data_IF_486835093367
#
_entry.id   IF_486835093367
#
_cell.length_a   1.000
_cell.length_b   1.000
_cell.length_c   1.000
_cell.angle_alpha   90.00
_cell.angle_beta   90.00
_cell.angle_gamma   90.00
#
_symmetry.space_group_name_H-M   'P 1'
#
loop_
_entity.id
_entity.type
_entity.pdbx_description
1 polymer ?
#
# COMPACT_ATOMS: atom_id res chain seq x y z
N UNK A 1 17.08 5.53 -4.48
CA UNK A 1 16.01 4.19 -4.69
C UNK A 1 15.75 3.35 -3.08
N UNK A 2 17.03 3.07 -3.18
CA UNK A 2 17.01 1.71 -1.75
C UNK A 2 15.92 2.06 -0.72
N UNK A 3 16.29 3.61 0.08
CA UNK A 3 15.74 4.48 0.93
C UNK A 3 14.25 4.18 1.09
N UNK A 4 14.19 4.30 0.04
CA UNK A 4 12.60 4.28 -0.35
C UNK A 4 11.91 2.78 -0.66
N UNK A 5 12.98 1.38 -0.44
CA UNK A 5 12.57 0.29 -0.45
C UNK A 5 11.42 -0.66 0.51
N UNK A 6 10.06 -0.71 -0.21
CA UNK A 6 9.20 -1.39 0.82
C UNK A 6 8.95 -2.71 0.74
N UNK A 7 9.48 -4.16 1.12
CA UNK A 7 9.39 -5.06 1.17
C UNK A 7 7.75 -5.53 0.91
N UNK A 8 7.45 -6.17 0.33
CA UNK A 8 6.21 -6.77 -0.08
C UNK A 8 6.02 -8.24 -0.08
N UNK A 9 6.73 -9.31 -0.22
CA UNK A 9 6.60 -10.65 -0.28
C UNK A 9 5.71 -11.18 0.77
N UNK A 10 4.93 -11.98 0.04
CA UNK A 10 4.03 -12.66 0.82
C UNK A 10 3.50 -11.53 1.56
N UNK A 11 2.81 -10.13 1.00
CA UNK A 11 1.71 -9.40 1.75
C UNK A 11 0.62 -9.34 1.60
N UNK A 12 -0.65 -9.50 2.93
CA UNK A 12 -2.00 -9.41 2.53
C UNK A 12 -2.66 -8.87 1.53
N UNK A 13 -1.88 -7.83 1.40
CA UNK A 13 -2.74 -6.85 0.28
C UNK A 13 -1.98 -6.98 -1.00
N UNK A 14 -0.50 -6.88 -0.95
CA UNK A 14 0.31 -6.97 -1.98
C UNK A 14 0.92 -8.64 -2.50
N UNK A 15 -0.05 -8.83 -2.71
CA UNK A 15 -0.04 -10.70 -3.44
C UNK A 15 1.24 -10.78 -4.83
N UNK A 16 0.94 -10.35 -5.65
CA UNK A 16 2.01 -10.37 -6.78
C UNK A 16 2.91 -9.52 -6.31
N UNK A 17 3.42 -8.11 -6.02
CA UNK A 17 4.24 -7.02 -5.61
C UNK A 17 5.52 -7.52 -4.46
N UNK A 18 6.40 -7.46 -4.78
CA UNK A 18 7.36 -8.12 -4.26
C UNK A 18 8.39 -7.17 -3.63
N UNK A 19 8.30 -6.04 -4.37
CA UNK A 19 9.22 -5.19 -3.77
C UNK A 19 8.24 -3.43 -4.26
N UNK A 20 8.34 -2.50 -3.34
CA UNK A 20 7.76 -1.32 -3.87
C UNK A 20 8.70 -0.06 -3.57
N UNK A 21 8.31 0.85 -4.32
CA UNK A 21 9.32 2.54 -3.93
C UNK A 21 8.51 3.29 -3.72
N UNK A 22 8.76 3.55 -2.19
CA UNK A 22 7.80 5.03 -1.98
C UNK A 22 9.19 6.04 -1.18
N UNK A 23 8.87 7.44 -1.67
CA UNK A 23 9.82 8.23 -1.67
C UNK A 23 9.21 9.23 -0.47
N UNK A 24 9.84 9.36 0.61
CA UNK A 24 9.33 10.51 1.58
C UNK A 24 8.21 10.23 2.28
N UNK A 25 7.96 8.82 2.58
CA UNK A 25 6.56 8.41 3.13
C UNK A 25 6.58 9.32 4.32
N UNK A 26 5.28 9.68 4.85
CA UNK A 26 5.21 9.95 6.20
C UNK A 26 5.11 8.62 7.20
N UNK A 27 5.26 8.78 8.32
CA UNK A 27 4.48 7.95 9.33
C UNK A 27 2.89 7.99 9.81
N UNK A 28 2.38 7.29 10.24
CA UNK A 28 0.75 7.13 10.44
C UNK A 28 0.87 6.36 12.03
N UNK A 29 -0.08 7.46 12.58
CA UNK A 29 -0.27 5.96 13.96
C UNK A 29 -2.00 6.56 13.90
N UNK A 30 -1.69 4.86 14.38
CA UNK A 30 -3.27 4.14 14.40
C UNK A 30 -4.07 4.19 15.74
N UNK A 31 -5.34 4.00 16.08
CA UNK A 31 -5.80 4.56 17.29
C UNK A 31 -7.14 3.67 16.74
N UNK A 32 -7.74 3.36 17.69
CA UNK A 32 -9.43 3.02 17.93
C UNK A 32 -9.69 1.83 17.00
N UNK A 33 -10.20 2.39 15.87
CA UNK A 33 -10.81 0.65 14.59
C UNK A 33 -9.91 0.60 13.79
N UNK A 34 -8.74 1.40 13.57
CA UNK A 34 -7.96 1.75 12.28
C UNK A 34 -6.80 0.45 12.90
N UNK A 35 -5.87 -0.19 11.55
CA UNK A 35 -5.35 -1.32 11.90
C UNK A 35 -3.88 -0.20 10.88
N UNK A 36 -2.86 -0.68 11.07
CA UNK A 36 -1.66 -1.43 10.54
C UNK A 36 -1.88 -2.67 9.44
N UNK A 37 -1.47 -1.30 8.26
CA UNK A 37 -1.88 -2.28 6.88
C UNK A 37 -0.29 -2.17 6.02
N UNK A 38 0.91 -1.50 5.87
CA UNK A 38 2.20 -1.57 5.62
C UNK A 38 2.74 -0.73 6.30
N UNK A 39 4.52 -0.97 6.67
CA UNK A 39 5.16 -0.71 7.13
C UNK A 39 6.62 -0.73 6.84
N UNK A 40 7.38 0.40 6.81
CA UNK A 40 8.68 1.15 6.46
C UNK A 40 9.63 1.00 7.68
N UNK A 41 10.43 -0.67 8.27
CA UNK A 41 10.93 -0.35 9.62
C UNK A 41 9.82 -0.57 10.77
N UNK A 42 10.09 -0.18 11.40
CA UNK A 42 9.23 0.13 12.76
C UNK A 42 7.41 1.38 12.59
N UNK A 43 7.78 2.04 11.51
CA UNK A 43 6.81 3.09 10.87
C UNK A 43 5.70 2.51 9.96
N UNK A 44 4.26 2.65 10.46
CA UNK A 44 3.55 2.70 9.83
C UNK A 44 3.27 3.63 9.00
N UNK A 45 3.03 3.15 7.05
CA UNK A 45 3.41 4.01 6.25
C UNK A 45 1.79 3.71 5.20
N UNK A 46 0.92 2.84 5.97
CA UNK A 46 -0.22 2.56 5.33
C UNK A 46 -1.20 2.06 6.50
N UNK A 47 -2.79 2.59 6.90
CA UNK A 47 -3.00 2.33 7.35
C UNK A 47 -4.54 1.87 7.05
N UNK A 48 -6.02 1.47 7.12
CA UNK A 48 -6.68 1.04 7.01
C UNK A 48 -7.68 1.15 8.14
N UNK A 49 -9.15 1.57 8.23
CA UNK A 49 -10.26 1.60 9.24
C UNK A 49 -11.83 0.68 8.42
N UNK A 50 -12.86 0.12 9.18
CA UNK A 50 -13.84 0.14 8.56
C UNK A 50 -14.71 1.16 9.29
N UNK A 51 -15.71 2.09 8.26
CA UNK A 51 -16.18 3.22 8.86
C UNK A 51 -17.48 3.68 8.25
N UNK A 52 -18.50 3.23 8.61
CA UNK A 52 -20.47 3.15 8.56
C UNK A 52 -19.86 1.40 7.69
N UNK A 53 -20.17 1.95 6.23
CA UNK A 53 -20.58 0.73 5.18
C UNK A 53 -19.39 0.67 4.50
N UNK A 54 -18.23 1.68 4.36
CA UNK A 54 -17.12 1.28 3.75
C UNK A 54 -15.85 1.22 4.50
N UNK A 55 -14.69 0.98 3.75
CA UNK A 55 -13.44 1.34 4.27
C UNK A 55 -12.65 2.53 3.70
N UNK A 56 -12.19 2.77 4.71
CA UNK A 56 -10.85 3.93 4.19
C UNK A 56 -9.54 3.54 4.58
N UNK A 57 -8.87 3.83 3.63
CA UNK A 57 -7.17 3.47 3.40
C UNK A 57 -6.68 5.03 3.27
N UNK A 58 -5.84 5.00 4.01
CA UNK A 58 -4.66 6.26 4.00
C UNK A 58 -3.48 5.86 3.87
N UNK A 59 -2.51 6.34 3.17
CA UNK A 59 -1.39 6.27 2.50
C UNK A 59 -0.37 7.61 3.16
N UNK A 60 0.86 6.73 3.47
CA UNK A 60 1.61 8.15 4.45
C UNK A 60 2.50 8.44 2.92
N UNK A 61 2.40 7.95 1.84
CA UNK A 61 2.57 8.82 0.35
C UNK A 61 1.90 8.89 -0.60
N UNK A 62 2.02 9.82 -1.18
CA UNK A 62 1.05 9.95 -2.87
C UNK A 62 1.27 8.99 -3.78
N UNK A 63 2.17 7.90 -3.93
CA UNK A 63 2.53 7.14 -4.41
C UNK A 63 2.18 6.35 -5.53
N UNK A 64 0.77 6.36 -5.74
CA UNK A 64 -0.02 5.95 -6.98
C UNK A 64 0.47 7.18 -8.12
N UNK A 65 1.34 7.19 -8.65
CA UNK A 65 2.25 8.25 -9.76
C UNK A 65 2.63 7.73 -11.07
N UNK A 66 2.07 8.59 -11.86
CA UNK A 66 2.31 7.32 -12.87
C UNK A 66 3.80 7.46 -13.63
N UNK A 67 4.91 7.84 -12.64
CA UNK A 67 6.59 7.72 -12.71
C UNK A 67 6.64 6.67 -12.11
N UNK A 68 5.93 6.36 -10.78
CA UNK A 68 6.44 4.82 -10.32
C UNK A 68 5.50 3.29 -10.99
N UNK A 69 4.49 3.80 -12.07
CA UNK A 69 3.76 2.97 -12.29
C UNK A 69 3.67 2.28 -13.88
N UNK A 70 4.89 3.09 -14.13
CA UNK A 70 4.95 3.06 -15.75
C UNK A 70 6.29 2.12 -16.20
N UNK A 71 7.15 1.34 -15.29
CA UNK A 71 8.25 0.37 -15.65
C UNK A 71 9.02 1.04 -15.41
N UNK A 72 9.66 2.09 -15.12
CA UNK A 72 10.75 2.78 -15.63
C UNK A 72 11.36 2.62 -14.12
N UNK A 73 11.10 2.03 -12.95
CA UNK A 73 12.03 1.96 -11.99
C UNK A 73 12.88 0.92 -12.46
N UNK A 74 14.24 1.13 -11.36
CA UNK A 74 15.04 0.21 -11.47
C UNK A 74 14.62 -1.02 -11.05
N UNK A 75 15.52 -2.01 -11.60
CA UNK A 75 15.10 -3.51 -11.51
C UNK A 75 14.76 -3.71 -10.04
N UNK A 76 13.35 -4.86 -10.33
CA UNK A 76 13.43 -5.48 -8.98
C UNK A 76 12.26 -4.80 -8.15
N UNK A 77 12.04 -3.17 -8.59
CA UNK A 77 10.58 -3.02 -7.88
C UNK A 77 9.51 -3.47 -8.92
N UNK A 78 8.83 -3.33 -8.45
CA UNK A 78 7.13 -4.31 -8.80
C UNK A 78 5.83 -3.35 -8.55
N UNK A 79 6.06 -1.92 -8.44
CA UNK A 79 5.26 -0.78 -8.06
C UNK A 79 3.28 -0.76 -8.95
N UNK A 80 4.02 -1.14 -10.39
CA UNK A 80 3.14 -1.77 -11.52
C UNK A 80 1.98 -2.70 -10.75
N UNK A 81 2.51 -3.81 -10.71
CA UNK A 81 2.03 -5.08 -9.44
C UNK A 81 1.45 -4.24 -8.11
N UNK A 82 2.12 -3.54 -7.75
CA UNK A 82 1.12 -3.29 -6.34
C UNK A 82 0.34 -2.31 -6.19
N UNK A 83 0.36 -1.52 -7.59
CA UNK A 83 -1.04 -0.60 -7.73
C UNK A 83 -2.67 -1.45 -8.36
N UNK A 84 -2.03 -2.43 -9.07
CA UNK A 84 -3.02 -3.53 -9.53
C UNK A 84 -3.63 -4.34 -8.21
N UNK A 85 -2.78 -4.97 -7.25
CA UNK A 85 -2.50 -5.46 -6.21
C UNK A 85 -3.81 -4.57 -4.93
N UNK A 86 -3.56 -3.71 -4.83
CA UNK A 86 -3.97 -2.45 -3.89
C UNK A 86 -5.51 -2.30 -4.82
N UNK A 87 -5.88 -1.79 -6.12
CA UNK A 87 -7.37 -1.88 -6.26
C UNK A 87 -7.70 -3.09 -6.37
N UNK A 88 -7.23 -4.37 -6.51
CA UNK A 88 -8.13 -5.71 -6.41
C UNK A 88 -8.26 -5.88 -5.07
N UNK A 89 -7.71 -5.25 -3.91
CA UNK A 89 -7.83 -5.32 -2.22
C UNK A 89 -8.81 -4.52 -1.92
N UNK A 90 -8.54 -3.18 -2.58
CA UNK A 90 -10.10 -2.71 -2.37
C UNK A 90 -11.58 -2.88 -2.99
N UNK A 91 -11.39 -3.25 -4.34
CA UNK A 91 -13.01 -3.68 -5.05
C UNK A 91 -13.22 -5.19 -4.28
N UNK A 92 -12.41 -5.50 -3.19
CA UNK A 92 -13.16 -6.93 -2.04
C UNK A 92 -13.28 -6.17 -1.00
N UNK A 93 -13.39 -5.10 -0.65
CA UNK A 93 -13.75 -4.10 0.26
C UNK A 93 -15.17 -3.25 0.01
N UNK A 94 -15.00 -3.36 -1.20
CA UNK A 94 -16.12 -2.22 -1.63
C UNK A 94 -17.77 -3.21 -1.94
N UNK A 95 -17.51 -4.52 -2.10
CA UNK A 95 -18.64 -5.13 -2.20
C UNK A 95 -19.45 -5.86 -1.22
N UNK A 96 -20.76 -5.54 -0.74
CA UNK A 96 -21.21 -5.96 0.04
C UNK A 96 -21.21 -7.60 -0.11
N UNK A 97 -21.03 -8.07 1.00
CA UNK A 97 -21.67 -9.78 1.23
C UNK A 97 -22.54 -10.19 0.90
N UNK A 98 -23.18 -10.00 -0.53
CA UNK A 98 -24.16 -10.78 -0.94
C UNK A 98 -24.54 -11.87 -0.41
#
# INVERSE_FOLDING_TARGET
FEDGAIPTVNHPIFKTSTKLFMKDACAITVSGPAKAELWSGKSIIMASATYGKGVVLAVGDPWLYNEYVNGRLPAGFTNDKGADDLVVWLLSKATDKK
#
